data_IF_462833822030
#
_entry.id   IF_462833822030
#
_cell.length_a   1.000
_cell.length_b   1.000
_cell.length_c   1.000
_cell.angle_alpha   90.00
_cell.angle_beta   90.00
_cell.angle_gamma   90.00
#
_symmetry.space_group_name_H-M   'P 1'
#
loop_
_entity.id
_entity.type
_entity.pdbx_description
1 polymer ?
#
# COMPACT_ATOMS: atom_id res chain seq x y z
N UNK A 1 -10.18 -15.53 5.77
CA UNK A 1 -10.03 -14.87 7.15
C UNK A 1 -8.70 -13.69 6.68
N UNK A 2 -9.73 -12.59 6.60
CA UNK A 2 -9.32 -11.52 6.34
C UNK A 2 -8.22 -10.85 7.55
N UNK A 3 -7.57 -10.54 8.10
CA UNK A 3 -6.96 -10.26 9.13
C UNK A 3 -6.80 -8.23 8.43
N UNK A 4 -8.15 -7.48 8.88
CA UNK A 4 -7.98 -6.33 8.66
C UNK A 4 -6.62 -5.42 9.28
N UNK A 5 -6.02 -4.87 8.43
CA UNK A 5 -4.82 -3.61 8.29
C UNK A 5 -4.55 -3.38 9.21
N UNK A 6 -5.77 -2.76 9.79
CA UNK A 6 -5.67 -2.05 10.94
C UNK A 6 -5.26 -2.96 12.19
N UNK A 7 -5.55 -3.93 12.60
CA UNK A 7 -4.89 -5.28 13.42
C UNK A 7 -3.55 -5.12 13.38
N UNK A 8 -3.05 -5.78 12.27
CA UNK A 8 -1.36 -5.71 12.01
C UNK A 8 -0.76 -4.59 12.20
N UNK A 9 -1.29 -3.12 11.94
CA UNK A 9 -0.36 -2.28 12.15
C UNK A 9 -0.28 -1.77 13.54
N UNK A 10 -1.28 -2.45 14.28
CA UNK A 10 -1.62 -2.06 16.21
C UNK A 10 -0.02 -3.50 16.49
N UNK A 11 0.59 -4.25 16.36
CA UNK A 11 0.87 -5.24 16.92
C UNK A 11 2.04 -4.35 15.99
N UNK A 12 2.63 -4.31 15.07
CA UNK A 12 4.35 -3.89 14.43
C UNK A 12 5.03 -2.61 15.08
N UNK A 13 4.40 -1.75 15.56
CA UNK A 13 4.87 -0.19 16.23
C UNK A 13 5.46 -0.97 17.89
N UNK A 14 4.88 -1.58 18.58
CA UNK A 14 5.80 -1.97 19.59
C UNK A 14 6.76 -3.09 19.70
N UNK A 15 6.33 -4.24 18.61
CA UNK A 15 7.29 -5.08 18.38
C UNK A 15 8.76 -4.14 18.03
N UNK A 16 8.62 -3.01 17.19
CA UNK A 16 9.91 -2.29 16.43
C UNK A 16 10.87 -2.19 17.62
N UNK A 17 9.81 -1.05 18.71
CA UNK A 17 10.24 -0.27 20.17
C UNK A 17 11.35 -1.85 20.88
N UNK A 18 10.29 -2.56 21.20
CA UNK A 18 11.46 -3.42 21.74
C UNK A 18 12.20 -4.47 21.59
N UNK A 19 12.20 -4.49 19.64
CA UNK A 19 13.57 -5.18 19.42
C UNK A 19 14.68 -4.09 18.93
N UNK A 20 14.80 -2.73 18.58
CA UNK A 20 15.79 -1.49 17.95
C UNK A 20 15.91 -0.70 19.07
N UNK A 21 15.08 -0.47 20.06
CA UNK A 21 14.88 0.49 21.14
C UNK A 21 14.57 1.88 20.90
N UNK A 22 14.22 1.84 19.70
CA UNK A 22 14.05 3.12 19.03
C UNK A 22 12.12 3.60 18.30
N UNK A 23 11.68 4.65 19.18
CA UNK A 23 10.48 5.10 19.15
C UNK A 23 10.35 5.43 17.33
N UNK A 24 10.15 5.27 16.58
CA UNK A 24 10.32 6.30 14.94
C UNK A 24 8.73 6.14 14.56
N UNK A 25 9.09 7.79 14.29
CA UNK A 25 7.63 8.51 13.65
C UNK A 25 7.71 8.02 12.10
N UNK A 26 6.97 6.85 11.81
CA UNK A 26 7.31 6.51 10.48
C UNK A 26 5.63 6.15 10.24
N UNK A 27 5.51 6.32 9.02
CA UNK A 27 4.12 5.75 8.48
C UNK A 27 4.52 4.57 7.58
N UNK A 28 3.92 3.41 8.36
CA UNK A 28 3.84 2.41 7.88
C UNK A 28 2.95 1.87 6.97
N UNK A 29 2.86 2.75 5.97
CA UNK A 29 1.70 2.72 4.60
C UNK A 29 0.87 1.12 4.71
N UNK A 30 0.52 0.74 5.76
CA UNK A 30 -0.29 -0.71 5.57
C UNK A 30 -1.73 -0.29 4.73
N UNK A 31 -2.14 -1.54 3.82
CA UNK A 31 -3.26 -1.38 3.56
C UNK A 31 -3.88 -2.58 3.85
N UNK A 32 -5.73 -2.68 4.26
CA UNK A 32 -6.74 -3.29 4.11
C UNK A 32 -6.60 -4.36 3.02
N UNK A 33 -7.02 -3.42 1.89
CA UNK A 33 -7.57 -3.87 0.51
C UNK A 33 -6.48 -3.65 -0.24
N UNK A 34 -6.25 -4.33 -1.34
CA UNK A 34 -4.99 -4.22 -2.53
C UNK A 34 -5.21 -3.02 -3.45
N UNK A 35 -6.72 -3.15 -3.63
CA UNK A 35 -7.40 -2.38 -5.32
C UNK A 35 -7.75 -1.42 -4.63
N UNK A 36 -8.46 -1.27 -4.05
CA UNK A 36 -8.97 0.38 -2.99
C UNK A 36 -7.34 1.07 -3.03
N UNK A 37 -6.31 0.28 -2.44
CA UNK A 37 -5.16 0.86 -2.44
C UNK A 37 -4.43 1.42 -3.69
N UNK A 38 -4.50 0.73 -4.57
CA UNK A 38 -3.80 1.06 -5.72
C UNK A 38 -4.86 2.06 -6.50
N UNK A 39 -6.07 2.24 -6.41
CA UNK A 39 -6.98 3.31 -6.75
C UNK A 39 -6.06 4.86 -6.28
N UNK A 40 -5.96 4.51 -4.78
CA UNK A 40 -5.80 5.39 -4.02
C UNK A 40 -4.15 6.09 -4.55
N UNK A 41 -3.30 4.94 -4.86
CA UNK A 41 -2.40 5.52 -5.59
C UNK A 41 -1.96 6.28 -6.75
N UNK A 42 -2.87 5.64 -7.38
CA UNK A 42 -2.93 6.21 -9.25
C UNK A 42 -3.47 7.43 -8.92
N UNK A 43 -4.73 7.82 -8.40
CA UNK A 43 -5.08 8.94 -8.27
C UNK A 43 -4.22 9.86 -7.36
N UNK A 44 -3.93 10.05 -6.65
CA UNK A 44 -2.18 10.51 -5.99
C UNK A 44 -1.15 10.91 -6.89
N UNK A 45 -1.09 9.58 -7.86
CA UNK A 45 0.55 9.86 -8.96
C UNK A 45 -0.32 10.91 -10.29
N UNK A 46 -2.06 10.91 -10.25
CA UNK A 46 -2.29 11.91 -11.47
C UNK A 46 -2.59 13.21 -11.00
N UNK A 47 -2.79 13.46 -9.63
CA UNK A 47 -2.69 14.54 -8.96
C UNK A 47 -1.58 15.55 -8.54
N UNK A 48 -0.11 14.24 -9.18
CA UNK A 48 1.01 15.21 -8.71
C UNK A 48 1.47 15.92 -9.73
N UNK A 49 2.11 17.40 -8.80
CA UNK A 49 2.38 18.60 -10.22
C UNK A 49 3.75 18.50 -10.90
N UNK A 50 4.79 17.37 -9.97
CA UNK A 50 5.63 17.11 -11.12
C UNK A 50 5.88 15.49 -11.64
N UNK A 51 4.39 15.08 -12.47
CA UNK A 51 4.05 14.19 -13.13
C UNK A 51 3.54 14.92 -14.26
N UNK A 52 3.76 14.14 -15.68
CA UNK A 52 3.33 14.95 -16.96
C UNK A 52 2.14 14.41 -17.49
N UNK A 53 1.50 14.75 -18.08
CA UNK A 53 0.43 14.51 -18.51
C UNK A 53 0.87 13.17 -19.40
N UNK A 54 0.58 12.19 -18.90
CA UNK A 54 1.15 10.65 -19.61
C UNK A 54 -0.43 9.47 -19.42
N UNK A 55 -0.37 8.72 -19.66
CA UNK A 55 -1.36 7.41 -19.08
C UNK A 55 -0.34 6.62 -18.08
N UNK A 56 -1.70 6.65 -17.18
CA UNK A 56 -1.22 6.28 -15.97
C UNK A 56 -1.97 4.59 -15.78
N UNK A 57 -1.61 3.70 -15.82
CA UNK A 57 -2.48 2.02 -15.45
C UNK A 57 -2.23 2.12 -14.17
N UNK A 58 -2.97 1.21 -13.65
CA UNK A 58 -3.20 0.06 -12.23
C UNK A 58 -2.86 -1.03 -12.20
N UNK A 59 -2.35 -1.90 -12.70
CA UNK A 59 -1.86 -3.22 -12.53
C UNK A 59 -1.92 -4.21 -11.09
N UNK A 60 -2.98 -5.18 -11.07
CA UNK A 60 -2.33 -6.17 -10.10
C UNK A 60 -1.58 -7.36 -10.40
N UNK A 61 -1.01 -8.19 -10.06
CA UNK A 61 -0.09 -8.99 -10.43
C UNK A 61 -1.10 -10.46 -9.77
N UNK A 62 -1.58 -11.09 -10.30
CA UNK A 62 -2.27 -12.54 -9.62
C UNK A 62 -1.26 -13.54 -9.37
N UNK A 63 -0.64 -13.74 -8.15
CA UNK A 63 0.51 -14.57 -8.02
C UNK A 63 -0.21 -16.14 -8.15
N UNK A 64 -0.96 -16.54 -8.46
CA UNK A 64 -1.63 -17.96 -8.74
C UNK A 64 -1.74 -18.03 -9.54
N UNK A 65 -1.92 -17.44 -11.09
CA UNK A 65 -2.00 -17.53 -12.41
C UNK A 65 -0.87 -16.93 -13.21
N UNK A 66 -0.22 -16.23 -12.75
CA UNK A 66 1.25 -14.95 -13.58
C UNK A 66 0.45 -13.81 -14.45
N UNK A 67 -0.87 -13.75 -14.24
CA UNK A 67 -1.32 -12.73 -14.71
C UNK A 67 -1.24 -11.37 -14.37
N UNK A 68 -1.24 -10.31 -15.44
CA UNK A 68 -1.60 -8.99 -15.04
C UNK A 68 -2.80 -8.55 -14.78
N UNK A 69 -3.63 -8.09 -14.20
CA UNK A 69 -5.25 -7.55 -14.70
C UNK A 69 -5.11 -5.97 -14.50
N UNK A 70 -5.22 -5.27 -15.11
CA UNK A 70 -5.86 -4.00 -15.21
C UNK A 70 -7.32 -3.30 -14.19
N UNK A 71 -7.02 -2.67 -13.42
CA UNK A 71 -7.89 -2.03 -12.62
C UNK A 71 -8.12 -0.26 -12.03
N UNK A 72 -7.65 0.25 -13.13
CA UNK A 72 -7.96 1.52 -12.88
C UNK A 72 -6.53 2.70 -14.13
#
# INVERSE_FOLDING_TARGET
MTASASGVLHQIRPNLVEKTGEDVDLALHAFGDLEDNLRAQIDRIRAHPWIKDVPIHGLVYEIETGRLREVA
#
